data_IF_660172499985
#
_entry.id   IF_660172499985
#
_cell.length_a   1.000
_cell.length_b   1.000
_cell.length_c   1.000
_cell.angle_alpha   90.00
_cell.angle_beta   90.00
_cell.angle_gamma   90.00
#
_symmetry.space_group_name_H-M   'P 1'
#
loop_
_entity.id
_entity.type
_entity.pdbx_description
1 polymer ?
#
# COMPACT_ATOMS: atom_id res chain seq x y z
N UNK A 1 -36.14 -25.20 0.04
CA UNK A 1 -35.49 -23.79 -0.59
C UNK A 1 -35.07 -22.49 0.70
N UNK A 2 -33.78 -22.81 0.85
CA UNK A 2 -33.47 -21.66 1.60
C UNK A 2 -33.35 -20.34 1.06
N UNK A 3 -34.08 -19.42 0.87
CA UNK A 3 -34.39 -17.88 -0.01
C UNK A 3 -33.22 -17.20 1.20
N UNK A 4 -31.66 -17.51 0.88
CA UNK A 4 -30.74 -16.33 1.31
C UNK A 4 -30.95 -15.29 0.97
N UNK A 5 -31.03 -14.51 2.68
CA UNK A 5 -31.46 -13.30 3.04
C UNK A 5 -30.17 -13.10 2.69
N UNK A 6 -29.31 -12.21 1.45
CA UNK A 6 -28.92 -11.18 1.14
C UNK A 6 -29.32 -9.98 1.73
N UNK A 7 -28.18 -9.84 3.11
CA UNK A 7 -28.26 -8.60 3.55
C UNK A 7 -27.68 -7.36 2.82
N UNK A 8 -28.53 -7.13 1.38
CA UNK A 8 -28.00 -6.01 0.73
C UNK A 8 -27.46 -4.80 1.71
N UNK A 9 -26.37 -4.63 2.05
CA UNK A 9 -25.86 -3.01 2.72
C UNK A 9 -26.40 -2.33 2.29
N UNK A 10 -26.98 -1.35 3.07
CA UNK A 10 -28.43 -0.59 3.19
C UNK A 10 -27.36 0.71 3.34
N UNK A 11 -27.17 1.73 2.89
CA UNK A 11 -26.18 2.79 2.82
C UNK A 11 -26.93 3.30 3.97
N UNK A 12 -26.17 3.81 5.11
CA UNK A 12 -26.75 4.41 6.23
C UNK A 12 -27.62 5.98 5.91
N UNK A 13 -26.52 6.51 4.72
CA UNK A 13 -26.97 8.05 4.70
C UNK A 13 -26.38 8.37 3.16
N UNK A 14 -27.62 9.14 1.95
CA UNK A 14 -26.85 9.30 1.02
C UNK A 14 -26.03 10.38 0.97
N UNK A 15 -24.88 10.49 1.71
CA UNK A 15 -23.51 10.93 1.69
C UNK A 15 -22.94 12.06 0.94
N UNK A 16 -23.15 13.36 0.84
CA UNK A 16 -22.47 14.42 0.30
C UNK A 16 -21.03 14.48 0.92
N UNK A 17 -19.91 14.78 -0.07
CA UNK A 17 -18.90 15.21 0.37
C UNK A 17 -18.91 16.04 1.54
N UNK A 18 -17.76 16.30 2.92
CA UNK A 18 -18.13 17.22 4.17
C UNK A 18 -17.38 18.32 3.85
N UNK A 19 -16.13 18.19 2.44
CA UNK A 19 -15.44 19.38 2.40
C UNK A 19 -15.34 19.44 0.75
N UNK A 20 -15.62 20.68 0.27
CA UNK A 20 -15.25 21.20 -1.28
C UNK A 20 -13.87 21.35 -1.16
N UNK A 21 -13.05 21.50 -0.09
CA UNK A 21 -11.17 22.00 -0.67
C UNK A 21 -10.40 20.66 -0.15
N UNK A 22 -9.42 20.38 -0.56
CA UNK A 22 -8.16 19.77 -0.31
C UNK A 22 -7.46 20.08 0.96
N UNK A 23 -7.18 19.27 1.94
CA UNK A 23 -6.60 19.19 2.97
C UNK A 23 -5.00 19.09 2.22
N UNK A 24 -4.16 19.77 2.77
CA UNK A 24 -2.56 19.61 2.75
C UNK A 24 -1.98 18.94 2.92
N UNK A 25 -1.46 17.74 2.78
CA UNK A 25 -0.44 16.86 3.11
C UNK A 25 -1.42 15.60 2.96
N UNK A 26 -2.69 15.53 2.91
CA UNK A 26 -3.81 14.47 2.80
C UNK A 26 -4.50 13.98 1.47
N UNK A 27 -4.44 12.81 1.35
CA UNK A 27 -5.21 12.39 0.22
C UNK A 27 -6.58 12.35 0.15
N UNK A 28 -7.64 12.51 1.46
CA UNK A 28 -8.83 12.40 1.66
C UNK A 28 -9.20 13.71 2.11
N UNK A 29 -10.09 14.42 1.50
CA UNK A 29 -10.69 15.78 2.36
C UNK A 29 -12.07 15.74 3.20
N UNK A 30 -12.88 14.17 3.08
CA UNK A 30 -13.73 14.01 4.07
C UNK A 30 -13.78 12.58 4.58
N UNK A 31 -14.42 12.26 5.14
CA UNK A 31 -14.41 10.77 6.24
C UNK A 31 -16.13 10.29 5.35
N UNK A 32 -16.53 9.81 4.78
CA UNK A 32 -17.55 8.49 4.56
C UNK A 32 -17.84 7.90 5.35
N UNK A 33 -19.27 7.79 5.71
CA UNK A 33 -19.64 6.61 6.99
C UNK A 33 -18.94 5.31 6.59
N UNK A 34 -19.28 4.86 7.63
CA UNK A 34 -18.07 3.35 8.02
C UNK A 34 -19.32 2.23 7.89
N UNK A 35 -19.21 1.80 6.93
CA UNK A 35 -20.26 0.17 6.54
C UNK A 35 -21.05 -0.79 7.52
N UNK A 36 -19.83 -0.57 8.58
CA UNK A 36 -20.62 -1.78 9.60
C UNK A 36 -21.01 -0.55 11.02
N UNK A 37 -20.87 0.41 11.05
CA UNK A 37 -21.62 1.25 12.13
C UNK A 37 -22.92 1.46 11.85
N UNK A 38 -23.62 1.77 13.12
CA UNK A 38 -25.03 2.19 12.51
C UNK A 38 -25.45 3.51 13.14
N UNK A 39 -24.40 4.32 13.17
CA UNK A 39 -24.48 5.66 13.61
C UNK A 39 -23.46 6.60 12.90
N UNK A 40 -24.00 7.72 12.26
CA UNK A 40 -23.00 8.18 11.76
C UNK A 40 -22.86 9.07 12.55
N UNK A 41 -21.98 10.71 12.75
CA UNK A 41 -22.04 11.49 13.38
C UNK A 41 -21.46 12.85 12.53
N UNK A 42 -22.33 13.25 11.25
CA UNK A 42 -21.85 14.49 10.45
C UNK A 42 -21.51 15.29 11.39
N UNK A 43 -19.67 15.82 10.89
CA UNK A 43 -19.03 16.76 11.80
C UNK A 43 -19.37 18.01 11.01
N UNK A 44 -20.41 18.34 10.02
CA UNK A 44 -20.53 19.09 9.19
C UNK A 44 -21.47 20.61 10.03
N UNK A 45 -22.11 20.18 11.51
CA UNK A 45 -23.05 20.73 12.46
C UNK A 45 -22.79 21.88 13.63
N UNK A 46 -20.97 21.52 13.00
CA UNK A 46 -20.09 22.54 14.25
C UNK A 46 -19.62 23.77 13.48
N UNK A 47 -20.32 24.95 13.00
CA UNK A 47 -20.55 25.88 13.49
C UNK A 47 -18.42 26.56 12.96
N UNK A 48 -17.60 26.56 12.34
CA UNK A 48 -16.49 27.28 12.54
C UNK A 48 -16.69 27.97 13.50
N UNK A 49 -15.88 28.65 14.46
CA UNK A 49 -15.98 29.77 15.03
C UNK A 49 -15.34 31.21 14.27
N UNK A 50 -15.92 31.99 14.01
CA UNK A 50 -15.68 32.83 12.66
C UNK A 50 -14.12 33.22 12.84
N UNK A 51 -13.60 33.19 14.29
CA UNK A 51 -12.17 33.81 14.58
C UNK A 51 -11.00 32.85 13.98
N UNK A 52 -11.33 31.16 13.91
CA UNK A 52 -10.00 30.62 13.64
C UNK A 52 -10.07 30.28 11.86
N UNK A 53 -9.28 31.43 11.16
CA UNK A 53 -9.13 31.37 9.90
C UNK A 53 -8.28 30.58 9.66
N UNK A 54 -7.74 29.58 10.39
CA UNK A 54 -6.91 28.65 10.10
C UNK A 54 -6.86 27.38 10.78
N UNK A 55 -7.81 26.74 9.75
CA UNK A 55 -7.95 25.04 10.04
C UNK A 55 -6.89 24.48 10.15
N UNK A 56 -6.80 24.05 11.76
CA UNK A 56 -5.77 23.59 11.98
C UNK A 56 -5.02 22.04 11.53
N UNK A 57 -4.10 21.79 10.97
CA UNK A 57 -3.46 20.72 10.20
C UNK A 57 -4.04 19.19 11.06
N UNK A 58 -4.98 18.57 10.59
CA UNK A 58 -5.40 17.45 11.53
C UNK A 58 -4.08 16.82 11.73
N UNK A 59 -3.45 16.85 12.98
CA UNK A 59 -2.37 15.71 13.28
C UNK A 59 -2.93 14.67 13.22
N UNK A 60 -1.77 13.81 12.89
CA UNK A 60 -2.17 12.09 12.43
C UNK A 60 -1.93 11.74 14.11
N UNK A 61 -2.63 11.33 14.56
CA UNK A 61 -2.78 10.48 16.23
C UNK A 61 -2.72 8.84 16.01
N UNK A 62 -1.81 8.52 16.82
CA UNK A 62 -1.48 7.15 17.22
C UNK A 62 -2.08 6.68 18.20
N UNK A 63 -2.48 5.33 18.16
CA UNK A 63 -2.90 4.38 19.47
C UNK A 63 -2.22 3.24 19.48
N UNK A 64 -1.89 2.49 20.63
CA UNK A 64 -1.27 1.04 20.56
C UNK A 64 -2.39 0.18 20.04
N UNK A 65 -1.83 -0.85 18.97
CA UNK A 65 -2.57 -2.05 18.61
C UNK A 65 -2.36 -3.03 19.76
N UNK A 66 -3.27 -3.75 20.26
CA UNK A 66 -2.90 -4.59 21.40
C UNK A 66 -2.63 -5.93 20.70
N UNK A 67 -2.71 -6.14 19.29
CA UNK A 67 -2.62 -7.48 18.64
C UNK A 67 -1.80 -8.80 19.00
N UNK A 68 -1.95 -9.65 19.49
CA UNK A 68 -1.65 -10.79 20.10
C UNK A 68 -0.74 -11.50 18.92
N UNK A 69 -0.91 -11.66 17.43
CA UNK A 69 -0.51 -12.30 16.60
C UNK A 69 0.08 -11.49 15.14
N UNK A 70 0.92 -11.40 14.56
CA UNK A 70 1.59 -10.57 13.85
C UNK A 70 1.81 -10.63 12.39
N UNK A 71 1.49 -12.49 11.82
CA UNK A 71 1.46 -13.29 10.85
C UNK A 71 0.30 -13.20 10.48
N UNK A 72 -0.08 -12.52 9.52
CA UNK A 72 -1.84 -12.62 8.40
C UNK A 72 -1.17 -13.28 7.40
N UNK A 73 -2.33 -14.14 7.16
CA UNK A 73 -2.50 -15.30 6.07
C UNK A 73 -3.16 -15.08 5.01
N UNK A 74 -3.70 -15.27 3.71
CA UNK A 74 -4.09 -14.84 2.56
C UNK A 74 -4.40 -16.17 1.65
N UNK A 75 -5.34 -16.55 0.98
CA UNK A 75 -5.69 -16.99 0.28
C UNK A 75 -6.43 -17.00 -1.34
N UNK A 76 -5.77 -15.79 -1.34
CA UNK A 76 -6.13 -15.26 -2.94
C UNK A 76 -5.37 -15.19 -3.92
N UNK A 77 -5.83 -15.89 -5.19
CA UNK A 77 -4.88 -16.67 -6.06
C UNK A 77 -4.25 -15.51 -7.01
N UNK A 78 -4.79 -14.21 -6.76
CA UNK A 78 -3.53 -12.99 -7.59
C UNK A 78 -2.81 -12.23 -6.62
N UNK A 79 -2.69 -13.32 -5.66
CA UNK A 79 -1.44 -12.01 -4.71
C UNK A 79 -0.29 -13.53 -4.55
N UNK A 80 1.14 -13.29 -4.91
CA UNK A 80 2.07 -14.36 -4.91
C UNK A 80 2.39 -14.54 -3.62
N UNK A 81 1.62 -14.64 -2.50
CA UNK A 81 2.12 -14.59 -1.18
C UNK A 81 1.02 -15.34 -0.60
N UNK A 82 1.23 -15.80 0.46
CA UNK A 82 0.14 -16.44 1.36
C UNK A 82 0.25 -15.60 3.25
N UNK A 83 1.65 -15.21 3.91
CA UNK A 83 2.02 -14.85 4.73
C UNK A 83 2.33 -13.21 4.37
N UNK A 84 1.93 -12.37 5.27
CA UNK A 84 2.63 -11.15 5.56
C UNK A 84 2.40 -10.40 6.98
N UNK A 85 2.99 -9.73 6.78
CA UNK A 85 3.25 -8.78 7.79
C UNK A 85 3.29 -7.23 7.98
N UNK A 86 2.31 -6.86 8.86
CA UNK A 86 1.85 -5.59 8.80
C UNK A 86 2.36 -5.05 10.34
N UNK A 87 3.34 -3.68 10.47
CA UNK A 87 3.37 -3.74 11.88
C UNK A 87 2.08 -2.22 12.12
N UNK A 88 1.75 -1.97 11.48
CA UNK A 88 0.91 -0.61 11.54
C UNK A 88 -1.13 -1.13 10.33
N UNK A 89 -1.83 -0.18 10.85
CA UNK A 89 -2.84 -0.23 10.38
C UNK A 89 -3.50 1.36 9.96
N UNK A 90 -3.61 1.14 9.09
CA UNK A 90 -3.99 2.54 8.35
C UNK A 90 -2.31 3.20 7.85
N UNK A 91 -2.40 3.97 6.81
CA UNK A 91 -1.29 4.36 6.58
C UNK A 91 -1.12 6.35 6.46
N UNK A 92 -0.37 6.60 6.84
CA UNK A 92 -0.35 8.46 6.66
C UNK A 92 0.32 8.65 5.15
N UNK A 93 0.72 7.83 4.21
CA UNK A 93 0.44 8.28 2.79
C UNK A 93 -0.36 8.65 2.22
N UNK A 94 -1.53 7.89 2.72
CA UNK A 94 -3.23 8.97 2.42
C UNK A 94 -3.18 8.67 0.87
N UNK A 95 -2.31 7.97 0.08
CA UNK A 95 -2.54 7.54 -1.31
C UNK A 95 -4.07 7.69 -1.61
N UNK A 96 -4.90 8.12 -2.26
CA UNK A 96 -6.67 8.58 -2.27
C UNK A 96 -7.29 7.15 -3.04
N UNK A 97 -6.22 6.60 -4.01
CA UNK A 97 -6.84 5.36 -4.53
C UNK A 97 -6.65 3.73 -3.72
N UNK A 98 -6.10 3.87 -2.43
CA UNK A 98 -5.50 2.69 -1.52
C UNK A 98 -6.81 1.99 -1.23
N UNK A 99 -6.60 0.81 -2.13
CA UNK A 99 -7.13 -0.45 -1.91
C UNK A 99 -7.60 -0.92 -0.37
N UNK A 100 -6.37 -0.44 0.71
CA UNK A 100 -6.70 -1.14 1.70
C UNK A 100 -7.69 0.08 2.81
N UNK A 101 -7.90 1.07 2.24
CA UNK A 101 -8.67 2.32 3.27
C UNK A 101 -9.84 1.71 3.88
N UNK A 102 -10.62 0.63 3.32
CA UNK A 102 -11.52 0.02 3.85
C UNK A 102 -11.62 -1.45 4.69
N UNK A 103 -9.95 -1.38 4.72
CA UNK A 103 -9.87 -1.86 6.08
C UNK A 103 -9.80 -1.16 7.61
N UNK A 104 -10.06 0.04 7.29
CA UNK A 104 -10.24 0.82 8.95
C UNK A 104 -11.73 0.56 9.22
N UNK A 105 -12.32 0.55 8.53
CA UNK A 105 -13.90 0.43 8.92
C UNK A 105 -13.77 -0.68 9.86
N UNK A 106 -13.51 -1.83 9.99
CA UNK A 106 -13.54 -2.92 10.62
C UNK A 106 -12.91 -1.97 12.08
N UNK A 107 -12.12 -1.51 11.97
CA UNK A 107 -11.96 -0.47 13.67
C UNK A 107 -12.71 0.56 14.09
N UNK A 108 -14.08 0.57 13.42
CA UNK A 108 -15.23 1.55 14.05
C UNK A 108 -14.44 3.12 12.78
N UNK A 109 -13.78 3.16 12.09
CA UNK A 109 -13.19 4.23 11.56
C UNK A 109 -13.66 4.19 10.46
N UNK A 110 -13.75 5.97 10.02
CA UNK A 110 -13.82 5.89 8.01
C UNK A 110 -12.71 5.39 7.30
N UNK A 111 -13.17 5.03 6.16
CA UNK A 111 -12.18 4.28 5.07
C UNK A 111 -11.21 6.12 4.53
N UNK A 112 -11.92 7.24 4.78
CA UNK A 112 -11.75 8.70 3.87
C UNK A 112 -10.22 8.95 4.97
N UNK A 113 -10.60 10.45 5.80
CA UNK A 113 -9.48 10.99 6.17
C UNK A 113 -8.86 10.17 7.90
N UNK A 114 -9.68 9.02 8.13
CA UNK A 114 -9.21 8.34 9.38
C UNK A 114 -8.53 7.41 9.36
N UNK A 115 -8.31 7.23 7.89
CA UNK A 115 -7.89 6.24 7.18
C UNK A 115 -5.81 6.36 7.54
N UNK A 116 -5.85 7.55 6.89
CA UNK A 116 -4.56 8.14 7.45
C UNK A 116 -4.14 9.57 8.30
N UNK A 117 -5.06 9.80 9.07
CA UNK A 117 -4.44 10.49 10.15
C UNK A 117 -5.13 9.44 11.73
N UNK A 118 -5.68 8.36 11.45
CA UNK A 118 -5.61 7.71 12.61
C UNK A 118 -5.05 6.24 12.71
N UNK A 119 -3.68 5.99 12.92
CA UNK A 119 -2.98 4.87 12.67
C UNK A 119 -2.67 4.13 14.19
N UNK A 120 -3.10 2.65 13.68
CA UNK A 120 -2.91 1.58 14.90
C UNK A 120 -1.51 1.07 14.87
N UNK A 121 -0.83 1.32 15.89
CA UNK A 121 0.76 1.02 16.17
C UNK A 121 1.03 -0.50 16.85
N UNK A 122 1.44 -1.31 15.92
CA UNK A 122 1.78 -2.23 16.80
C UNK A 122 3.17 -2.59 17.47
N UNK A 123 2.88 -2.08 18.52
CA UNK A 123 4.66 -1.56 19.47
C UNK A 123 5.41 -2.96 19.49
N UNK A 124 4.26 -4.34 19.69
CA UNK A 124 5.25 -5.58 20.24
C UNK A 124 5.41 -6.32 18.65
N UNK A 125 5.15 -5.69 17.71
CA UNK A 125 5.70 -6.84 16.64
C UNK A 125 6.89 -7.47 16.26
N UNK A 126 8.43 -6.47 16.72
CA UNK A 126 8.99 -7.15 16.83
C UNK A 126 9.01 -8.62 17.13
N UNK A 127 8.65 -8.75 18.89
CA UNK A 127 8.35 -9.89 20.14
C UNK A 127 7.42 -10.72 19.40
N UNK A 128 6.36 -10.61 18.93
CA UNK A 128 5.73 -11.37 18.20
C UNK A 128 5.90 -11.85 17.64
N UNK A 129 6.82 -11.49 16.34
CA UNK A 129 7.11 -12.04 15.43
C UNK A 129 8.28 -13.41 15.49
N UNK A 130 9.14 -12.86 16.65
CA UNK A 130 10.07 -13.82 17.26
C UNK A 130 9.82 -14.49 17.81
N UNK A 131 8.25 -14.73 18.76
CA UNK A 131 8.26 -15.72 19.26
C UNK A 131 7.26 -16.78 18.05
N UNK A 132 6.91 -16.07 16.93
CA UNK A 132 6.15 -16.94 15.43
C UNK A 132 7.38 -17.57 15.02
N UNK A 133 8.29 -16.81 14.59
CA UNK A 133 9.50 -17.58 14.30
C UNK A 133 10.04 -18.46 14.73
N UNK A 134 11.08 -18.93 16.04
CA UNK A 134 10.72 -19.67 17.05
C UNK A 134 10.29 -21.00 17.23
N UNK A 135 8.67 -20.63 17.46
CA UNK A 135 7.92 -21.74 17.25
C UNK A 135 8.34 -23.21 16.58
N UNK A 136 7.99 -24.18 16.94
CA UNK A 136 8.18 -25.44 16.66
C UNK A 136 7.34 -25.69 15.26
N UNK A 137 6.51 -25.21 15.48
CA UNK A 137 5.02 -25.24 14.18
C UNK A 137 5.37 -24.26 12.92
N UNK A 138 6.23 -22.95 13.47
CA UNK A 138 7.21 -22.03 12.38
C UNK A 138 7.44 -23.22 11.09
N UNK A 139 6.84 -23.17 10.05
CA UNK A 139 7.16 -23.45 8.94
C UNK A 139 8.02 -22.08 8.23
N UNK A 140 9.28 -22.66 7.95
CA UNK A 140 10.04 -21.12 6.96
C UNK A 140 9.54 -20.71 5.25
N UNK A 141 8.83 -19.82 5.12
CA UNK A 141 8.29 -19.20 4.07
C UNK A 141 8.28 -17.55 3.87
N UNK A 142 8.32 -17.25 2.69
CA UNK A 142 8.62 -15.68 2.18
C UNK A 142 7.47 -14.95 2.97
N UNK A 143 7.50 -13.74 3.79
CA UNK A 143 6.82 -13.10 4.62
C UNK A 143 6.71 -11.60 3.66
N UNK A 144 5.42 -11.28 3.73
CA UNK A 144 5.54 -10.32 2.32
C UNK A 144 5.08 -9.09 4.30
N UNK A 145 6.11 -7.93 3.64
CA UNK A 145 5.45 -6.40 4.43
C UNK A 145 5.26 -5.67 3.55
N UNK A 146 4.04 -5.06 3.98
CA UNK A 146 3.18 -3.88 3.12
C UNK A 146 1.88 -4.65 2.23
N UNK A 147 1.29 -5.51 3.36
CA UNK A 147 -0.11 -5.90 2.63
C UNK A 147 -1.47 -5.06 2.57
N UNK A 148 -1.74 -4.26 3.26
CA UNK A 148 -2.50 -3.31 4.01
C UNK A 148 -1.85 -1.91 4.33
N UNK A 149 -0.95 -1.88 4.47
CA UNK A 149 -0.44 -0.41 4.55
C UNK A 149 1.05 -0.35 4.03
N UNK A 150 1.99 0.60 4.61
CA UNK A 150 3.02 0.95 4.14
C UNK A 150 4.18 0.94 5.20
N UNK A 151 5.17 -0.22 5.55
CA UNK A 151 5.89 -0.56 6.91
C UNK A 151 7.13 0.35 7.00
N UNK A 152 7.07 1.88 5.83
CA UNK A 152 7.57 3.21 6.07
C UNK A 152 6.71 3.96 5.74
N UNK A 153 5.64 4.49 6.30
CA UNK A 153 5.69 5.31 6.86
C UNK A 153 5.87 6.24 7.59
N UNK A 154 5.74 7.74 7.43
CA UNK A 154 6.70 8.88 7.98
C UNK A 154 6.85 8.07 9.60
N UNK A 155 5.58 7.74 10.26
CA UNK A 155 6.38 7.24 12.00
C UNK A 155 7.41 6.53 12.24
N UNK A 156 7.29 5.30 11.10
CA UNK A 156 8.17 4.72 10.99
C UNK A 156 10.01 5.04 11.39
N UNK A 157 9.86 6.57 10.87
CA UNK A 157 11.40 7.13 11.10
C UNK A 157 11.96 7.17 12.67
N UNK A 158 10.75 7.68 13.63
CA UNK A 158 10.55 7.54 14.84
C UNK A 158 10.70 5.89 15.16
N UNK A 159 9.40 5.17 15.16
CA UNK A 159 9.35 3.90 16.06
C UNK A 159 10.24 2.85 15.70
N UNK A 160 10.88 3.13 14.75
CA UNK A 160 11.64 1.59 14.06
C UNK A 160 11.25 0.23 14.41
N UNK A 161 9.44 -0.03 14.07
CA UNK A 161 9.21 -1.38 14.56
C UNK A 161 9.41 -2.59 13.41
N UNK A 162 9.05 -1.30 11.97
CA UNK A 162 9.02 -2.23 10.76
C UNK A 162 10.87 -2.73 10.76
N UNK A 163 12.39 -1.75 11.04
CA UNK A 163 13.64 -2.32 11.61
C UNK A 163 13.30 -3.41 12.86
N UNK A 164 13.08 -3.18 13.47
CA UNK A 164 12.70 -4.21 14.76
C UNK A 164 12.21 -5.39 14.07
N UNK A 165 11.32 -5.59 13.14
CA UNK A 165 10.68 -6.75 12.49
C UNK A 165 12.12 -7.61 11.45
N UNK A 166 12.51 -6.47 10.53
CA UNK A 166 13.90 -6.80 9.97
C UNK A 166 14.97 -7.59 10.91
N UNK A 167 15.29 -6.88 11.90
CA UNK A 167 16.29 -7.87 12.58
C UNK A 167 16.17 -8.84 13.56
N UNK A 168 14.86 -9.23 13.62
CA UNK A 168 14.16 -10.25 13.77
C UNK A 168 14.41 -11.51 12.34
N UNK A 169 13.64 -10.87 11.41
CA UNK A 169 13.87 -11.73 10.16
C UNK A 169 15.54 -12.23 9.44
N UNK A 170 16.41 -11.09 10.23
CA UNK A 170 18.09 -11.12 9.82
C UNK A 170 18.59 -12.53 10.40
N UNK A 171 17.52 -12.02 11.77
CA UNK A 171 18.33 -13.29 13.05
C UNK A 171 18.27 -14.78 12.87
N UNK A 172 16.90 -15.03 12.36
CA UNK A 172 16.24 -16.37 12.04
C UNK A 172 16.56 -16.49 10.43
N UNK A 173 17.09 -15.71 9.50
CA UNK A 173 17.11 -15.54 8.04
C UNK A 173 16.06 -15.78 7.32
N UNK A 174 14.81 -15.61 8.17
CA UNK A 174 13.71 -15.54 7.11
C UNK A 174 13.51 -14.71 6.27
N UNK A 175 12.98 -15.34 4.82
CA UNK A 175 12.51 -14.79 3.99
C UNK A 175 11.96 -13.90 3.79
N UNK A 176 12.25 -12.20 3.58
CA UNK A 176 10.77 -11.34 3.51
C UNK A 176 11.42 -10.35 1.90
N UNK A 177 10.17 -10.33 1.51
CA UNK A 177 9.49 -9.37 0.48
C UNK A 177 8.82 -8.03 1.01
N UNK A 178 9.49 -7.23 0.31
CA UNK A 178 9.02 -5.81 1.04
C UNK A 178 8.40 -4.86 -0.05
N UNK A 179 7.58 -4.41 -0.06
CA UNK A 179 6.64 -2.96 -0.73
C UNK A 179 6.87 -1.80 -0.24
N UNK A 180 7.03 -0.98 -0.82
CA UNK A 180 6.79 0.79 0.00
C UNK A 180 6.89 1.58 -1.42
N UNK A 181 6.22 3.00 -0.84
CA UNK A 181 6.70 4.09 -1.68
C UNK A 181 7.36 4.88 -1.14
N UNK A 182 8.27 4.59 -0.15
CA UNK A 182 9.20 5.69 0.40
C UNK A 182 10.71 5.21 0.75
N UNK A 183 11.67 6.48 0.67
CA UNK A 183 12.66 6.11 0.26
C UNK A 183 13.79 5.73 1.68
N UNK A 184 12.71 5.85 2.94
CA UNK A 184 13.09 5.46 4.42
C UNK A 184 13.93 3.95 4.66
N UNK A 185 13.11 3.18 3.78
CA UNK A 185 13.92 1.79 3.45
C UNK A 185 15.13 1.50 3.76
N UNK A 186 16.18 2.13 2.93
CA UNK A 186 17.17 2.65 2.38
C UNK A 186 18.22 2.87 4.13
N UNK A 187 17.30 3.26 5.13
CA UNK A 187 17.88 3.19 6.34
C UNK A 187 18.04 1.74 6.90
N UNK A 188 17.35 0.58 6.43
CA UNK A 188 17.78 -0.23 6.82
C UNK A 188 18.49 -1.54 5.97
N UNK A 189 18.91 -0.79 4.67
CA UNK A 189 20.07 -1.71 4.32
C UNK A 189 21.63 -2.69 4.72
N UNK A 190 21.28 -2.09 5.91
CA UNK A 190 22.22 -3.11 6.10
C UNK A 190 21.90 -4.51 7.17
N UNK A 191 20.49 -4.45 7.24
CA UNK A 191 19.97 -5.94 7.55
C UNK A 191 19.50 -6.58 6.02
N UNK A 192 19.18 -5.57 5.16
CA UNK A 192 18.56 -6.11 3.69
C UNK A 192 19.55 -6.69 3.28
N UNK A 193 20.56 -6.22 2.98
CA UNK A 193 21.96 -6.85 2.40
C UNK A 193 22.24 -8.09 3.05
N UNK A 194 22.09 -8.26 4.29
CA UNK A 194 22.74 -9.74 4.99
C UNK A 194 21.11 -10.59 4.24
N UNK A 195 20.65 -10.02 4.73
CA UNK A 195 19.13 -10.86 3.84
C UNK A 195 19.30 -11.40 2.49
N UNK A 196 19.92 -10.43 2.18
CA UNK A 196 19.79 -10.69 0.09
C UNK A 196 21.33 -11.71 0.26
N UNK A 197 22.58 -11.95 0.69
CA UNK A 197 23.26 -12.40 0.92
C UNK A 197 22.93 -14.11 0.77
N UNK A 198 21.58 -14.50 1.49
CA UNK A 198 21.28 -15.79 1.73
C UNK A 198 19.80 -15.68 0.62
N UNK A 199 19.72 -15.05 -0.26
CA UNK A 199 18.69 -15.11 -1.15
C UNK A 199 17.19 -14.95 -0.56
N UNK A 200 17.66 -14.32 0.65
CA UNK A 200 16.35 -13.86 1.67
C UNK A 200 15.61 -12.42 1.67
N UNK A 201 16.06 -11.79 0.74
CA UNK A 201 15.65 -10.34 0.28
C UNK A 201 15.41 -10.06 -0.46
N UNK A 202 14.02 -9.25 -0.94
CA UNK A 202 13.77 -8.56 -2.71
C UNK A 202 12.93 -7.01 -1.69
N UNK A 203 12.87 -6.36 -2.47
CA UNK A 203 12.48 -4.72 -1.96
C UNK A 203 12.04 -4.34 -3.18
N UNK A 204 10.66 -4.18 -3.61
CA UNK A 204 9.95 -3.44 -4.36
C UNK A 204 8.97 -2.24 -4.24
N UNK A 205 9.68 -0.89 -5.02
CA UNK A 205 9.23 0.53 -4.64
C UNK A 205 8.34 0.57 -5.52
N UNK A 206 6.92 0.39 -5.01
CA UNK A 206 6.16 1.58 -6.08
C UNK A 206 6.46 2.89 -6.21
N UNK A 207 6.31 2.72 -8.05
CA UNK A 207 6.45 4.12 -9.36
C UNK A 207 5.35 4.57 -9.32
N UNK A 208 4.22 5.20 -9.00
CA UNK A 208 2.87 5.33 -9.68
C UNK A 208 3.41 6.40 -10.81
N UNK A 209 3.85 7.84 -10.72
CA UNK A 209 4.13 8.73 -11.34
C UNK A 209 5.59 9.03 -11.13
N UNK A 210 6.12 9.61 -12.57
CA UNK A 210 7.31 10.85 -12.34
C UNK A 210 6.90 12.26 -12.30
N UNK A 211 5.82 12.67 -12.29
CA UNK A 211 5.38 14.10 -11.86
C UNK A 211 5.04 13.99 -10.38
N UNK A 212 5.98 15.00 -9.63
CA UNK A 212 6.23 15.48 -8.70
C UNK A 212 4.71 16.35 -8.20
N UNK A 213 3.96 17.22 -9.34
CA UNK A 213 3.01 17.54 -9.25
C UNK A 213 1.62 16.70 -8.86
N UNK A 214 1.89 15.41 -9.54
CA UNK A 214 0.44 14.47 -9.16
C UNK A 214 0.69 13.69 -8.07
N UNK A 215 1.85 13.54 -7.85
CA UNK A 215 2.81 12.80 -6.77
C UNK A 215 2.52 13.70 -5.37
N UNK A 216 2.36 14.80 -5.14
CA UNK A 216 1.77 15.46 -3.78
C UNK A 216 0.33 15.69 -3.81
N UNK A 217 -0.37 15.02 -4.56
CA UNK A 217 -2.35 15.25 -4.75
C UNK A 217 -2.62 14.29 -4.43
N UNK A 218 -1.66 13.01 -5.29
CA UNK A 218 -2.19 11.92 -5.08
C UNK A 218 -1.93 10.63 -4.02
N UNK A 219 -0.70 10.61 -3.63
CA UNK A 219 0.13 10.31 -2.98
C UNK A 219 0.94 10.84 -1.72
N UNK A 220 0.08 12.47 -1.03
CA UNK A 220 1.16 13.33 -0.46
C UNK A 220 1.96 12.87 0.38
N UNK A 221 2.18 11.89 1.22
CA UNK A 221 3.52 11.68 2.32
C UNK A 221 4.72 10.79 1.39
N UNK A 222 4.17 10.28 0.90
CA UNK A 222 5.08 9.20 0.24
C UNK A 222 6.24 10.14 -0.12
N UNK A 223 7.65 9.21 -0.78
CA UNK A 223 8.65 10.14 -0.85
C UNK A 223 8.18 10.25 -2.76
N UNK A 224 8.90 11.80 -2.63
CA UNK A 224 9.31 12.40 -4.14
C UNK A 224 9.10 11.23 -5.25
N UNK A 225 8.77 11.09 -6.65
CA UNK A 225 9.31 10.04 -7.35
C UNK A 225 11.08 10.16 -7.97
N UNK A 226 11.73 11.43 -7.54
CA UNK A 226 13.42 11.14 -7.83
C UNK A 226 13.76 10.46 -6.41
N UNK A 227 13.33 10.63 -5.10
CA UNK A 227 14.09 9.60 -4.12
C UNK A 227 13.80 8.56 -4.05
N UNK A 228 12.41 8.26 -4.90
CA UNK A 228 11.84 6.69 -5.33
C UNK A 228 13.03 6.06 -5.88
N UNK A 229 13.79 6.67 -6.96
CA UNK A 229 14.59 6.23 -7.99
C UNK A 229 16.07 6.36 -7.24
N UNK A 230 16.65 7.53 -6.93
CA UNK A 230 17.49 7.25 -5.92
C UNK A 230 17.58 6.07 -4.71
N UNK A 231 16.68 5.26 -3.91
CA UNK A 231 15.97 4.31 -3.25
C UNK A 231 16.26 3.14 -3.85
N UNK A 232 16.12 2.80 -4.94
CA UNK A 232 16.28 1.53 -6.23
C UNK A 232 17.39 1.93 -6.46
N UNK A 233 18.50 3.07 -6.56
CA UNK A 233 19.74 3.00 -6.94
C UNK A 233 20.33 2.66 -5.48
N UNK A 234 20.37 3.17 -4.69
CA UNK A 234 21.26 2.71 -2.87
C UNK A 234 20.83 1.34 -2.79
N UNK A 235 19.78 0.88 -2.87
CA UNK A 235 19.41 -0.53 -2.62
C UNK A 235 19.97 -1.95 -3.69
N UNK A 236 20.33 -1.21 -4.34
CA UNK A 236 20.86 -2.51 -5.61
C UNK A 236 22.51 -1.97 -5.49
N UNK A 237 22.78 -0.97 -5.34
CA UNK A 237 24.56 -0.70 -4.95
C UNK A 237 24.86 -1.49 -3.95
N UNK A 238 24.04 -1.87 -2.77
CA UNK A 238 24.12 -2.62 -1.65
C UNK A 238 23.82 -4.18 -1.62
N UNK A 239 23.32 -4.68 -3.28
CA UNK A 239 23.20 -5.81 -3.51
C UNK A 239 22.18 -6.70 -3.29
N UNK A 240 21.16 -5.42 -2.62
CA UNK A 240 19.68 -5.97 -2.73
C UNK A 240 18.84 -6.00 -3.51
N UNK A 241 18.46 -7.46 -4.06
CA UNK A 241 17.50 -7.23 -5.29
C UNK A 241 16.03 -6.17 -5.30
N UNK A 242 15.87 -5.27 -6.02
CA UNK A 242 14.99 -4.33 -6.45
C UNK A 242 14.01 -4.65 -8.02
N UNK A 243 12.83 -4.34 -7.26
CA UNK A 243 11.85 -4.03 -8.29
C UNK A 243 11.18 -3.02 -8.38
N UNK A 244 10.30 -2.87 -9.35
CA UNK A 244 8.99 -1.54 -9.32
C UNK A 244 7.99 -2.36 -9.32
N UNK A 245 7.13 -1.76 -8.66
CA UNK A 245 5.92 -1.83 -8.80
C UNK A 245 4.99 -0.60 -9.34
N UNK A 246 4.71 -0.87 -10.88
CA UNK A 246 3.94 1.03 -11.56
C UNK A 246 2.69 0.52 -11.37
N UNK A 247 1.85 0.75 -10.13
CA UNK A 247 1.15 0.79 -9.04
C UNK A 247 0.80 1.63 -8.65
N UNK A 248 -1.08 1.94 -8.62
CA UNK A 248 -1.38 1.37 -9.60
C UNK A 248 -1.55 2.43 -10.82
N UNK A 249 -1.53 1.86 -12.12
CA UNK A 249 -1.76 2.71 -13.43
C UNK A 249 -3.37 2.85 -13.43
N UNK A 250 -3.28 4.38 -13.36
CA UNK A 250 -4.71 5.02 -13.58
C UNK A 250 -4.95 4.96 -15.05
N UNK A 251 -5.60 4.87 -15.74
CA UNK A 251 -6.12 5.15 -16.95
C UNK A 251 -6.43 6.72 -17.53
N UNK A 252 -5.90 7.09 -18.39
CA UNK A 252 -5.86 8.44 -18.66
C UNK A 252 -5.22 9.52 -17.49
N UNK A 253 -4.63 8.76 -16.79
CA UNK A 253 -3.95 9.71 -15.68
C UNK A 253 -2.69 9.44 -15.98
N UNK A 254 -2.21 8.52 -15.62
CA UNK A 254 -0.74 7.61 -15.46
C UNK A 254 -0.47 6.45 -16.11
N UNK A 255 -1.53 6.12 -16.44
CA UNK A 255 -1.14 4.77 -18.08
C UNK A 255 -0.56 5.03 -18.83
N UNK A 256 0.06 6.40 -19.39
CA UNK A 256 0.62 7.15 -20.58
C UNK A 256 1.97 7.12 -20.32
N UNK A 257 2.37 7.19 -18.90
CA UNK A 257 3.75 7.33 -17.69
C UNK A 257 4.45 5.85 -17.76
N UNK A 258 4.05 4.74 -17.99
CA UNK A 258 4.52 3.13 -17.91
C UNK A 258 5.61 2.85 -18.28
N UNK A 259 6.03 3.37 -19.83
CA UNK A 259 7.25 3.24 -20.96
C UNK A 259 8.30 4.02 -20.02
N UNK A 260 8.00 5.27 -19.90
CA UNK A 260 8.77 6.48 -19.10
C UNK A 260 9.39 5.47 -17.46
N UNK A 261 8.47 5.34 -16.90
CA UNK A 261 8.93 4.94 -15.76
C UNK A 261 9.87 3.46 -15.85
N UNK A 262 9.23 2.63 -16.20
CA UNK A 262 10.13 1.46 -16.51
C UNK A 262 11.49 1.64 -16.98
N UNK A 263 11.63 2.71 -18.05
CA UNK A 263 12.44 2.97 -18.78
C UNK A 263 13.89 3.62 -17.20
N UNK A 264 13.18 4.64 -16.42
CA UNK A 264 13.73 5.24 -15.65
C UNK A 264 14.24 4.50 -14.24
N UNK A 265 13.16 3.52 -13.98
CA UNK A 265 13.85 2.23 -12.81
C UNK A 265 14.58 1.08 -13.48
N UNK A 266 14.62 0.82 -14.88
CA UNK A 266 15.61 0.55 -15.15
C UNK A 266 16.83 0.71 -15.13
N UNK A 267 17.09 2.21 -15.48
CA UNK A 267 18.17 2.92 -15.46
C UNK A 267 19.10 2.99 -13.67
N UNK A 268 17.86 2.87 -12.93
CA UNK A 268 18.12 3.31 -11.43
C UNK A 268 18.82 1.91 -10.94
N UNK A 269 18.62 0.63 -11.77
CA UNK A 269 19.01 -0.78 -11.52
C UNK A 269 17.62 -1.94 -11.31
N UNK A 270 16.64 -1.59 -11.21
CA UNK A 270 15.23 -2.15 -11.07
C UNK A 270 15.81 -3.47 -11.84
N UNK A 271 15.18 -4.64 -11.28
CA UNK A 271 15.81 -5.91 -11.96
C UNK A 271 14.17 -7.00 -12.55
N UNK A 272 13.39 -6.30 -11.88
CA UNK A 272 12.20 -6.74 -12.16
C UNK A 272 10.85 -5.88 -11.78
N UNK A 273 9.91 -6.27 -12.47
CA UNK A 273 8.97 -5.40 -12.19
C UNK A 273 7.31 -5.96 -12.40
N UNK A 274 6.74 -5.44 -11.44
CA UNK A 274 5.11 -5.83 -12.13
C UNK A 274 3.98 -4.32 -11.75
N UNK A 275 3.00 -4.82 -12.47
CA UNK A 275 1.92 -3.71 -12.05
C UNK A 275 0.47 -4.33 -11.80
N UNK A 276 -0.24 -3.57 -11.31
CA UNK A 276 -2.16 -3.62 -10.91
C UNK A 276 -2.49 -1.99 -11.84
N UNK A 277 -3.47 -2.17 -12.32
CA UNK A 277 -4.63 -1.27 -12.78
C UNK A 277 -5.75 -0.65 -11.27
N UNK A 278 -5.53 0.49 -11.40
CA UNK A 278 -6.41 0.89 -10.17
C UNK A 278 -7.46 0.31 -9.90
N UNK A 279 -7.96 0.09 -8.33
CA UNK A 279 -9.05 -0.76 -7.91
C UNK A 279 -9.78 0.51 -7.24
N UNK A 280 -11.36 0.69 -7.38
CA UNK A 280 -11.61 1.23 -6.49
C UNK A 280 -12.85 0.34 -5.14
N UNK A 281 -12.94 -0.20 -3.78
CA UNK A 281 -13.77 -1.47 -3.93
C UNK A 281 -14.21 0.04 -2.62
N UNK A 282 -15.64 -0.06 -1.93
CA UNK A 282 -16.21 0.27 -1.61
C UNK A 282 -16.19 1.58 -1.47
N UNK A 283 -16.00 2.21 -0.26
CA UNK A 283 -15.87 3.65 0.22
C UNK A 283 -14.68 4.29 -0.65
N UNK A 284 -14.01 3.46 -1.30
CA UNK A 284 -12.68 4.15 -2.50
C UNK A 284 -13.40 4.33 -3.61
N UNK A 285 -13.90 3.91 -4.28
CA UNK A 285 -14.54 4.32 -5.47
C UNK A 285 -15.21 6.01 -5.02
N UNK A 286 -16.16 6.76 -4.10
CA UNK A 286 -16.27 7.75 -4.10
C UNK A 286 -15.59 8.97 -3.44
N UNK A 287 -14.80 8.27 -2.78
CA UNK A 287 -13.36 9.23 -2.29
C UNK A 287 -12.73 9.42 -3.61
N UNK A 288 -12.09 8.80 -4.31
CA UNK A 288 -11.29 9.27 -5.50
C UNK A 288 -12.08 9.49 -6.43
N UNK A 289 -13.78 9.65 -6.65
CA UNK A 289 -14.17 10.49 -7.65
C UNK A 289 -14.32 11.81 -7.23
N UNK A 290 -14.34 12.01 -5.93
CA UNK A 290 -14.51 13.33 -5.33
C UNK A 290 -12.64 13.95 -5.67
N UNK A 291 -12.06 13.15 -5.26
CA UNK A 291 -10.67 13.69 -5.47
C UNK A 291 -10.39 14.55 -6.79
N UNK A 292 -10.96 13.71 -7.71
CA UNK A 292 -11.19 14.06 -9.58
C UNK A 292 -11.95 14.82 -9.56
N UNK A 293 -12.85 15.41 -8.80
CA UNK A 293 -13.46 16.97 -8.78
C UNK A 293 -12.93 17.98 -8.20
N UNK A 294 -12.15 17.42 -7.17
CA UNK A 294 -10.87 18.24 -6.82
C UNK A 294 -9.67 18.92 -7.31
N UNK A 295 -9.16 17.89 -8.01
CA UNK A 295 -7.72 18.36 -8.44
C UNK A 295 -7.84 18.08 -10.32
N UNK A 296 -8.82 17.40 -10.77
CA UNK A 296 -8.94 17.12 -12.05
C UNK A 296 -10.09 17.11 -12.81
N UNK A 297 -11.19 17.96 -12.70
CA UNK A 297 -12.49 17.96 -12.61
C UNK A 297 -12.83 18.22 -14.28
N UNK A 298 -11.90 18.42 -15.60
CA UNK A 298 -12.07 18.44 -16.47
C UNK A 298 -11.29 17.21 -17.00
N UNK A 299 -11.06 16.20 -16.10
CA UNK A 299 -10.59 14.96 -17.02
C UNK A 299 -11.79 13.69 -16.04
N UNK A 300 -12.22 14.23 -15.34
CA UNK A 300 -13.56 13.37 -14.56
C UNK A 300 -13.84 12.27 -15.01
N UNK A 301 -14.45 12.71 -15.84
CA UNK A 301 -15.43 11.68 -16.65
C UNK A 301 -14.56 10.75 -17.66
N UNK A 302 -13.45 11.55 -18.08
CA UNK A 302 -13.00 10.54 -19.20
C UNK A 302 -11.85 9.54 -18.17
N UNK A 303 -11.70 9.86 -17.29
CA UNK A 303 -11.01 8.91 -15.99
C UNK A 303 -11.77 7.89 -15.72
N UNK A 304 -13.13 8.42 -15.30
CA UNK A 304 -14.12 7.59 -14.56
C UNK A 304 -14.61 6.51 -15.52
N UNK A 305 -14.58 6.93 -16.97
CA UNK A 305 -15.36 6.19 -17.97
C UNK A 305 -14.33 5.17 -18.43
N UNK A 306 -12.87 4.92 -18.61
CA UNK A 306 -11.98 4.52 -18.89
C UNK A 306 -11.72 3.42 -17.31
N UNK A 307 -11.71 3.48 -16.36
CA UNK A 307 -11.80 3.04 -15.23
C UNK A 307 -13.27 1.94 -15.97
N UNK A 308 -14.36 2.28 -15.80
CA UNK A 308 -15.56 1.75 -16.11
C UNK A 308 -15.51 1.02 -17.10
N UNK A 309 -14.93 0.84 -18.32
CA UNK A 309 -14.99 0.27 -19.50
C UNK A 309 -13.88 -1.34 -18.87
N UNK A 310 -12.65 -0.84 -18.29
CA UNK A 310 -12.06 -2.07 -17.90
C UNK A 310 -11.84 -2.62 -16.68
N UNK A 311 -13.54 -2.45 -16.14
CA UNK A 311 -14.23 -3.14 -14.72
C UNK A 311 -15.61 -3.97 -15.54
N UNK A 312 -15.26 -4.22 -16.42
CA UNK A 312 -16.90 -4.83 -17.31
C UNK A 312 -18.09 -3.81 -17.94
N UNK A 313 -17.84 -2.52 -17.91
CA UNK A 313 -18.51 -1.49 -18.06
C UNK A 313 -19.50 -1.35 -17.01
N UNK A 314 -20.09 -0.10 -16.76
CA UNK A 314 -20.87 0.51 -15.47
C UNK A 314 -20.67 0.44 -14.16
N UNK A 315 -18.91 -0.20 -14.12
CA UNK A 315 -18.60 -0.46 -12.32
C UNK A 315 -17.39 0.60 -12.35
N UNK A 316 -17.09 1.05 -10.92
CA UNK A 316 -15.54 1.35 -10.68
C UNK A 316 -14.71 0.08 -10.28
N UNK A 317 -14.97 -1.11 -9.77
CA UNK A 317 -14.32 -2.03 -8.80
C UNK A 317 -15.40 -3.11 -9.51
N UNK A 318 -14.77 -3.97 -10.19
CA UNK A 318 -14.28 -5.11 -10.04
C UNK A 318 -14.22 -6.37 -9.24
N UNK A 319 -14.90 -7.35 -8.15
CA UNK A 319 -13.54 -8.17 -6.96
C UNK A 319 -13.42 -9.32 -7.70
N UNK A 320 -13.44 -9.89 -8.69
CA UNK A 320 -13.42 -11.25 -9.10
C UNK A 320 -12.10 -11.56 -9.87
N UNK A 321 -11.92 -12.50 -9.26
CA UNK A 321 -9.90 -12.80 -9.32
C UNK A 321 -10.13 -12.84 -10.85
N UNK A 322 -8.39 -12.62 -10.77
CA UNK A 322 -7.97 -12.84 -12.12
C UNK A 322 -8.28 -11.61 -13.34
N UNK A 323 -9.26 -11.20 -13.33
CA UNK A 323 -10.31 -9.87 -13.45
C UNK A 323 -9.85 -8.23 -12.66
N UNK A 324 -9.47 -8.12 -11.31
CA UNK A 324 -9.64 -7.40 -10.55
C UNK A 324 -8.42 -6.22 -10.28
N UNK A 325 -7.00 -6.95 -10.93
CA UNK A 325 -5.53 -6.37 -10.24
C UNK A 325 -5.05 -5.76 -12.09
N UNK A 326 -5.49 -6.37 -13.24
CA UNK A 326 -5.53 -5.93 -14.90
C UNK A 326 -6.20 -5.48 -15.63
N UNK A 327 -7.63 -5.56 -15.49
CA UNK A 327 -8.62 -5.36 -15.65
C UNK A 327 -8.97 -6.59 -16.83
N UNK A 328 -10.02 -5.41 -17.79
CA UNK A 328 -10.48 -6.41 -19.05
C UNK A 328 -10.84 -5.53 -20.22
N UNK A 329 -10.62 -5.97 -21.74
CA UNK A 329 -10.96 -4.96 -22.68
C UNK A 329 -9.91 -3.99 -23.10
N UNK A 330 -9.79 -3.64 -24.01
CA UNK A 330 -9.03 -3.10 -24.93
C UNK A 330 -7.96 -2.33 -24.46
N UNK A 331 -8.45 -1.37 -23.19
CA UNK A 331 -7.14 -0.86 -22.61
C UNK A 331 -6.43 -1.51 -21.82
N UNK A 332 -6.75 -2.66 -21.08
CA UNK A 332 -5.84 -3.61 -20.38
C UNK A 332 -5.05 -4.07 -21.11
N UNK A 333 -5.90 -4.77 -22.34
CA UNK A 333 -4.68 -4.97 -23.63
C UNK A 333 -3.37 -4.14 -23.92
N UNK A 334 -3.73 -2.99 -24.32
CA UNK A 334 -3.08 -1.85 -24.33
C UNK A 334 -1.60 -1.65 -23.16
N UNK A 335 -2.48 -1.32 -21.95
CA UNK A 335 -1.76 -0.70 -20.89
C UNK A 335 -0.94 -2.13 -20.80
N UNK A 336 -1.03 -3.89 -20.62
CA UNK A 336 -0.12 -5.05 -20.71
C UNK A 336 0.89 -4.97 -21.89
N UNK A 337 0.55 -4.74 -22.58
CA UNK A 337 1.32 -4.32 -24.02
C UNK A 337 2.69 -3.64 -23.46
N UNK A 338 2.35 -2.25 -23.49
CA UNK A 338 2.90 -0.80 -22.84
C UNK A 338 4.26 -1.12 -21.68
N UNK A 339 3.50 -2.38 -21.41
CA UNK A 339 4.15 -2.56 -19.64
C UNK A 339 5.25 -3.63 -20.26
N UNK A 340 5.05 -5.00 -20.95
CA UNK A 340 5.83 -5.70 -21.46
C UNK A 340 6.48 -5.13 -22.59
N UNK A 341 6.25 -4.29 -23.42
CA UNK A 341 6.95 -3.76 -23.85
C UNK A 341 8.34 -2.99 -23.16
N UNK A 342 7.94 -2.05 -22.52
CA UNK A 342 8.66 -1.22 -21.36
C UNK A 342 9.60 -2.07 -20.85
N UNK A 343 9.36 -3.43 -20.05
CA UNK A 343 10.23 -3.63 -19.48
C UNK A 343 11.26 -4.36 -20.60
N UNK A 344 11.09 -4.90 -21.42
CA UNK A 344 12.00 -5.45 -22.50
C UNK A 344 13.00 -4.52 -23.18
N UNK A 345 12.72 -3.38 -23.30
CA UNK A 345 13.30 -2.32 -23.72
C UNK A 345 14.07 -1.44 -22.76
N UNK A 346 14.04 -1.91 -21.03
CA UNK A 346 14.40 -1.16 -19.71
C UNK A 346 15.46 -2.46 -19.31
N UNK A 347 15.52 -3.53 -20.17
CA UNK A 347 15.97 -4.92 -19.56
C UNK A 347 15.77 -5.37 -18.04
N UNK A 348 14.53 -5.13 -17.93
CA UNK A 348 13.60 -5.95 -16.50
C UNK A 348 13.29 -6.91 -16.61
N UNK A 349 13.68 -7.78 -16.06
CA UNK A 349 13.69 -9.52 -15.80
C UNK A 349 12.91 -10.03 -15.19
N UNK A 350 12.86 -11.45 -14.68
CA UNK A 350 12.07 -11.80 -13.92
C UNK A 350 11.94 -11.85 -12.38
N UNK A 351 11.03 -11.53 -11.18
CA UNK A 351 11.45 -11.08 -10.00
C UNK A 351 12.51 -12.65 -9.61
N UNK A 352 13.24 -12.52 -8.73
CA UNK A 352 14.33 -13.66 -8.29
C UNK A 352 13.07 -14.41 -6.81
N UNK A 353 13.79 -16.01 -6.95
CA UNK A 353 13.00 -16.37 -6.04
C UNK A 353 13.54 -16.23 -4.25
N UNK A 354 13.41 -15.75 -3.59
CA UNK A 354 13.41 -15.98 -2.30
C UNK A 354 13.25 -17.81 -1.63
N UNK A 355 14.63 -17.70 -0.83
CA UNK A 355 15.07 -18.88 -0.23
C UNK A 355 15.02 -18.78 1.14
N UNK A 356 14.38 -20.66 1.54
CA UNK A 356 14.12 -20.24 2.78
C UNK A 356 15.15 -21.33 3.34
N UNK A 357 16.56 -22.00 2.22
CA UNK A 357 17.27 -22.44 3.14
C UNK A 357 18.16 -22.25 4.09
N UNK A 358 18.41 -21.10 4.27
CA UNK A 358 19.61 -20.72 4.86
C UNK A 358 18.90 -20.60 6.51
N UNK A 359 17.27 -20.85 6.93
CA UNK A 359 16.56 -20.50 7.67
C UNK A 359 17.49 -21.55 8.77
N UNK A 360 17.16 -20.45 9.94
CA UNK A 360 17.66 -21.04 11.48
C UNK A 360 17.13 -21.05 12.32
N UNK A 361 16.79 -21.31 13.38
CA UNK A 361 16.10 -21.09 14.92
C UNK A 361 17.52 -20.61 15.70
N UNK A 362 18.25 -19.63 16.26
CA UNK A 362 19.02 -19.39 17.29
C UNK A 362 18.96 -20.42 18.28
N UNK A 363 19.68 -21.17 18.82
CA UNK A 363 19.66 -21.04 20.41
C UNK A 363 20.15 -20.37 21.19
N UNK A 364 19.30 -19.67 21.87
CA UNK A 364 20.06 -19.15 23.07
C UNK A 364 19.87 -20.58 23.91
N UNK A 365 21.31 -21.13 23.50
CA UNK A 365 21.26 -22.08 24.54
C UNK A 365 22.01 -21.09 26.24
N UNK A 366 21.29 -20.85 26.93
CA UNK A 366 22.12 -20.23 28.17
C UNK A 366 23.24 -20.95 28.40
N UNK A 367 24.19 -20.53 28.31
CA UNK A 367 25.57 -20.82 29.11
C UNK A 367 25.40 -20.66 30.63
N UNK A 368 25.03 -21.85 31.34
CA UNK A 368 25.03 -21.93 32.98
C UNK A 368 26.51 -21.50 32.94
N UNK A 369 26.83 -20.40 33.28
CA UNK A 369 28.42 -19.86 33.89
C UNK A 369 28.02 -20.55 35.28
#
# INVERSE_FOLDING_TARGET
>A
MKQGRSQKYRPVIEETAQSSAPIRGRGASWSPANRFEKLHVDHNDVDPDPGDAVRPRRATQFFRDGTKTIITRNNSPDVGFETSVNPYRGCEHGCIYCYARPTHEYLGFSAGLDFESKIMVKTDAPELLRAELESSRWTPQVLVMSGVTDPYQPVEQKLRITRGCLEMLAKFRNPVAIITKNRLVTRDVDLLRKLASFNAAAVNISVTSLDSKLQRVLEPRTSSPSARLEAIEELRDAGVPVGVMVAPIIPGLTDHEVPKILEACGKAGAQFAGYTIVRLPWAVAPLFEHWLEEHFPERKEKILGRIRHLRGNNRLNNSKWHARMIGEGIFADQIASLFEVGCRRAGIGKRPQLSTASFRRPCEQLALL
#
